data_IF_221181919356
#
_entry.id   IF_221181919356
#
_cell.length_a   1.000
_cell.length_b   1.000
_cell.length_c   1.000
_cell.angle_alpha   90.00
_cell.angle_beta   90.00
_cell.angle_gamma   90.00
#
_symmetry.space_group_name_H-M   'P 1'
#
loop_
_entity.id
_entity.type
_entity.pdbx_description
1 polymer ?
#
# COMPACT_ATOMS: atom_id res chain seq x y z
N UNK A 1 13.34 19.04 49.28
CA UNK A 1 13.41 18.27 48.16
C UNK A 1 11.76 18.54 47.34
N UNK A 2 11.95 18.41 46.32
CA UNK A 2 10.66 19.11 45.57
C UNK A 2 10.04 17.75 44.85
N UNK A 3 9.24 16.88 45.47
CA UNK A 3 8.08 16.15 45.17
C UNK A 3 7.73 16.12 43.86
N UNK A 4 7.88 16.11 42.42
CA UNK A 4 7.69 16.12 41.20
C UNK A 4 6.35 14.98 40.81
N UNK A 5 5.39 15.39 40.98
CA UNK A 5 4.12 14.78 40.81
C UNK A 5 4.45 13.74 39.98
N UNK A 6 4.54 12.19 39.54
CA UNK A 6 4.67 11.75 38.44
C UNK A 6 3.29 11.75 37.53
N UNK A 7 4.21 12.37 36.38
CA UNK A 7 2.59 12.29 35.41
C UNK A 7 2.61 11.25 34.49
N UNK A 8 1.25 10.91 34.51
CA UNK A 8 0.60 9.97 34.08
C UNK A 8 0.78 9.79 32.35
N UNK A 9 1.36 8.54 32.15
CA UNK A 9 1.74 8.48 30.67
C UNK A 9 1.60 6.95 30.49
N UNK A 10 1.29 6.71 29.21
CA UNK A 10 1.15 5.27 28.69
C UNK A 10 2.06 4.58 27.68
N UNK A 11 2.55 3.69 27.95
CA UNK A 11 3.53 2.81 27.71
C UNK A 11 3.21 1.43 26.91
N UNK A 12 2.91 1.29 25.98
CA UNK A 12 3.35 -0.11 25.37
C UNK A 12 4.36 -1.18 25.78
N UNK A 13 3.97 -2.31 26.24
CA UNK A 13 4.91 -2.90 26.60
C UNK A 13 4.76 -4.46 26.17
N UNK A 14 4.13 -4.85 25.53
CA UNK A 14 3.61 -6.15 24.94
C UNK A 14 3.41 -5.93 23.63
N UNK A 15 3.58 -7.06 22.40
CA UNK A 15 3.37 -7.40 21.42
C UNK A 15 2.58 -8.62 21.28
N UNK A 16 1.75 -8.46 20.82
CA UNK A 16 0.75 -9.84 20.15
C UNK A 16 1.14 -10.21 19.00
N UNK A 17 1.47 -11.54 18.72
CA UNK A 17 2.07 -11.56 16.64
C UNK A 17 1.13 -12.91 16.69
N UNK A 18 0.60 -13.13 15.06
CA UNK A 18 -0.15 -13.68 14.60
C UNK A 18 0.72 -13.87 13.18
N UNK A 19 0.84 -15.09 13.24
CA UNK A 19 1.57 -15.78 12.32
C UNK A 19 0.76 -16.36 10.99
N UNK A 20 0.52 -16.05 10.31
CA UNK A 20 -0.82 -16.68 9.36
C UNK A 20 0.06 -17.56 8.44
N UNK A 21 -0.23 -18.85 7.72
CA UNK A 21 -0.10 -19.32 6.52
C UNK A 21 -0.55 -18.54 5.13
N UNK A 22 0.00 -19.35 4.12
CA UNK A 22 -0.60 -18.14 2.84
C UNK A 22 -1.55 -18.59 2.65
N UNK A 23 -2.64 -17.85 1.79
CA UNK A 23 -3.68 -17.17 1.61
C UNK A 23 -3.74 -17.22 0.16
N UNK A 24 -5.26 -17.48 -0.52
CA UNK A 24 -5.71 -17.09 -1.89
C UNK A 24 -5.77 -15.36 -1.30
N UNK A 25 -6.07 -14.40 -2.79
CA UNK A 25 -6.37 -13.30 -2.70
C UNK A 25 -5.51 -12.11 -1.69
N UNK A 26 -5.86 -11.21 -1.14
CA UNK A 26 -4.85 -10.04 -1.00
C UNK A 26 -5.98 -8.81 -1.20
N UNK A 27 -4.89 -7.88 -0.65
CA UNK A 27 -5.91 -6.71 -0.43
C UNK A 27 -5.18 -5.36 -2.01
N UNK A 28 -3.84 -6.29 -3.06
CA UNK A 28 -3.94 -5.43 -4.21
C UNK A 28 -3.57 -7.11 -4.88
N UNK A 29 -3.75 -6.19 -6.65
CA UNK A 29 -4.17 -7.13 -7.48
C UNK A 29 -2.16 -6.55 -8.00
N UNK A 30 -1.44 -7.87 -8.49
CA UNK A 30 -0.09 -7.80 -8.44
C UNK A 30 -0.05 -6.99 -10.05
N UNK A 31 0.71 -6.57 -10.06
CA UNK A 31 0.95 -5.58 -12.01
C UNK A 31 1.68 -6.45 -12.71
N UNK A 32 2.32 -7.50 -12.32
CA UNK A 32 3.05 -8.71 -13.40
C UNK A 32 1.76 -9.68 -13.30
N UNK A 33 0.53 -9.78 -12.84
CA UNK A 33 -0.44 -11.14 -13.09
C UNK A 33 -0.62 -11.61 -12.62
N UNK A 34 -1.10 -13.21 -13.16
CA UNK A 34 -1.17 -14.01 -11.83
C UNK A 34 -1.92 -13.83 -10.60
N UNK A 35 -2.37 -15.08 -9.85
CA UNK A 35 -2.93 -15.29 -8.76
C UNK A 35 -2.04 -13.96 -7.11
N UNK A 36 -3.34 -13.26 -7.08
CA UNK A 36 -2.71 -12.99 -5.66
C UNK A 36 -2.41 -13.68 -4.97
N UNK A 37 -1.65 -13.61 -3.53
CA UNK A 37 -1.35 -14.24 -2.92
C UNK A 37 -1.46 -13.18 -1.37
N UNK A 38 -2.14 -13.64 -0.26
CA UNK A 38 -2.66 -13.24 1.00
C UNK A 38 -2.72 -14.02 2.58
N UNK A 39 -2.60 -13.39 3.41
CA UNK A 39 -3.12 -14.41 4.55
C UNK A 39 -4.16 -15.13 4.71
N UNK A 40 -4.12 -16.24 5.35
CA UNK A 40 -4.95 -17.80 5.52
C UNK A 40 -5.32 -17.23 6.12
N UNK A 41 -7.20 -17.38 6.71
CA UNK A 41 -8.03 -17.00 7.42
C UNK A 41 -7.59 -16.93 8.55
N UNK A 42 -7.16 -18.39 9.06
CA UNK A 42 -6.98 -18.61 10.38
C UNK A 42 -5.39 -18.39 10.95
N UNK A 43 -4.60 -17.76 12.15
CA UNK A 43 -3.28 -17.57 12.04
C UNK A 43 -3.26 -18.70 12.65
N UNK A 44 -1.79 -19.73 12.29
CA UNK A 44 -1.18 -21.12 12.60
C UNK A 44 -0.75 -20.87 13.73
N UNK A 45 -0.15 -19.68 14.11
CA UNK A 45 0.56 -19.64 16.16
C UNK A 45 0.33 -17.99 16.15
N UNK A 46 -0.34 -18.06 17.65
CA UNK A 46 -0.06 -16.53 18.29
C UNK A 46 0.17 -16.95 19.44
N UNK A 47 1.34 -15.66 19.55
CA UNK A 47 2.41 -15.69 20.79
C UNK A 47 2.70 -14.01 21.21
N UNK A 48 2.97 -13.97 22.46
CA UNK A 48 3.56 -12.86 22.73
C UNK A 48 5.06 -12.21 23.32
N UNK A 49 5.29 -11.50 23.09
CA UNK A 49 6.43 -10.96 23.98
C UNK A 49 6.29 -9.32 24.08
N UNK A 50 7.98 -8.89 24.27
CA UNK A 50 8.18 -7.47 25.04
C UNK A 50 8.23 -6.64 23.49
N UNK A 51 7.79 -5.34 24.05
CA UNK A 51 8.27 -4.26 22.77
C UNK A 51 10.02 -4.31 23.00
N UNK A 52 10.50 -4.25 21.98
CA UNK A 52 11.96 -3.68 21.54
C UNK A 52 12.58 -5.40 21.91
N UNK A 53 11.89 -6.38 21.62
CA UNK A 53 12.74 -7.69 22.18
C UNK A 53 13.03 -8.43 21.10
N UNK A 54 11.72 -8.30 19.99
CA UNK A 54 11.67 -8.25 18.54
C UNK A 54 12.80 -7.80 17.37
N UNK A 55 14.04 -7.63 17.73
CA UNK A 55 14.34 -6.79 16.81
C UNK A 55 15.60 -7.68 15.44
N UNK A 56 15.18 -8.32 14.77
CA UNK A 56 15.27 -9.24 13.63
C UNK A 56 15.08 -8.42 12.27
N UNK A 57 15.38 -8.01 12.05
CA UNK A 57 15.27 -6.72 10.42
C UNK A 57 15.16 -7.94 9.52
N UNK A 58 13.80 -8.34 9.16
CA UNK A 58 13.96 -9.05 7.74
C UNK A 58 13.35 -8.03 6.72
N UNK A 59 14.57 -8.80 5.75
CA UNK A 59 15.03 -8.17 4.35
C UNK A 59 13.72 -7.73 3.84
N UNK A 60 13.10 -6.30 3.69
CA UNK A 60 12.68 -5.73 2.98
C UNK A 60 11.28 -6.48 2.71
N UNK A 61 10.89 -6.04 1.35
CA UNK A 61 9.31 -6.62 1.25
C UNK A 61 9.89 -7.15 -0.17
N UNK A 62 9.53 -8.73 0.52
CA UNK A 62 10.18 -9.65 -0.81
C UNK A 62 8.90 -9.74 -1.64
N UNK A 63 9.11 -9.60 -2.73
CA UNK A 63 8.09 -9.52 -4.26
C UNK A 63 8.31 -10.91 -4.87
N UNK A 64 7.33 -11.69 -4.68
CA UNK A 64 7.12 -12.91 -5.76
C UNK A 64 6.67 -12.68 -6.99
N UNK A 65 7.17 -13.39 -7.85
CA UNK A 65 6.94 -13.63 -9.62
C UNK A 65 5.75 -14.46 -9.85
N UNK A 66 5.20 -14.38 -10.70
CA UNK A 66 3.83 -14.83 -10.98
C UNK A 66 3.76 -16.46 -10.56
N UNK A 67 4.64 -17.25 -10.79
CA UNK A 67 5.36 -18.45 -10.86
C UNK A 67 5.05 -18.67 -9.27
N UNK A 68 6.14 -18.24 -8.94
CA UNK A 68 6.06 -18.17 -7.19
C UNK A 68 5.24 -18.30 -6.60
N UNK A 69 3.81 -17.17 -7.11
CA UNK A 69 2.87 -17.23 -6.57
C UNK A 69 1.99 -18.51 -5.91
N UNK A 70 2.22 -18.95 -7.33
CA UNK A 70 1.12 -20.50 -8.03
C UNK A 70 2.01 -21.50 -7.07
N UNK A 71 3.27 -20.99 -6.92
CA UNK A 71 4.12 -22.77 -6.46
C UNK A 71 3.28 -22.35 -4.92
N UNK A 72 3.59 -21.15 -4.35
CA UNK A 72 3.25 -20.98 -2.47
C UNK A 72 2.36 -21.26 -2.23
N UNK A 73 0.76 -20.87 -3.03
CA UNK A 73 -0.79 -21.36 -3.38
C UNK A 73 -0.42 -22.92 -3.04
N UNK A 74 0.06 -23.38 -4.33
CA UNK A 74 -0.13 -25.15 -4.40
C UNK A 74 0.30 -25.81 -3.18
N UNK A 75 1.36 -24.93 -2.34
CA UNK A 75 1.73 -25.87 -1.39
C UNK A 75 0.83 -25.18 0.16
N UNK A 76 -0.05 -24.28 0.12
CA UNK A 76 -1.01 -23.90 1.12
C UNK A 76 -2.23 -24.82 0.66
N UNK A 77 -1.81 -26.06 -0.36
CA UNK A 77 -3.15 -26.93 -0.65
C UNK A 77 -4.25 -26.28 -1.37
N UNK A 78 -4.13 -25.15 -2.09
CA UNK A 78 -4.85 -24.35 -2.57
C UNK A 78 -5.55 -25.42 -4.24
N UNK A 79 -6.44 -25.80 -4.82
CA UNK A 79 -6.46 -26.61 -6.04
C UNK A 79 -6.24 -25.37 -7.27
N UNK A 80 -5.07 -26.47 -7.74
CA UNK A 80 -4.98 -25.49 -9.31
C UNK A 80 -6.54 -24.71 -10.37
N UNK A 81 -6.81 -26.05 -10.10
CA UNK A 81 -8.43 -24.69 -10.76
C UNK A 81 -8.81 -23.21 -10.12
N UNK A 82 -8.71 -23.77 -8.99
CA UNK A 82 -9.24 -22.30 -8.28
C UNK A 82 -8.16 -20.95 -8.11
N UNK A 83 -6.87 -21.34 -8.04
CA UNK A 83 -5.16 -21.11 -9.01
C UNK A 83 -5.66 -19.98 -10.49
N UNK A 84 -6.26 -20.92 -10.65
CA UNK A 84 -6.22 -20.75 -12.30
C UNK A 84 -7.06 -19.60 -12.37
N UNK A 85 -8.44 -19.71 -11.87
CA UNK A 85 -9.57 -18.85 -11.88
C UNK A 85 -9.14 -17.45 -11.54
N UNK A 86 -8.37 -17.66 -10.12
CA UNK A 86 -8.09 -16.25 -9.71
C UNK A 86 -7.07 -15.44 -10.61
N UNK A 87 -6.18 -16.01 -11.38
CA UNK A 87 -5.19 -15.72 -12.35
C UNK A 87 -5.48 -14.86 -13.19
N UNK A 88 -7.14 -15.69 -14.11
CA UNK A 88 -7.49 -14.67 -14.94
C UNK A 88 -7.77 -13.88 -14.40
N UNK A 89 -9.18 -13.85 -13.61
CA UNK A 89 -9.39 -12.41 -12.60
C UNK A 89 -8.20 -11.28 -12.09
N UNK A 90 -6.99 -11.51 -12.26
CA UNK A 90 -6.49 -10.59 -11.63
C UNK A 90 -6.01 -10.16 -13.29
N UNK A 91 -5.93 -10.74 -14.41
CA UNK A 91 -5.49 -10.26 -15.94
C UNK A 91 -6.47 -9.51 -16.12
N UNK A 92 -7.69 -9.84 -15.99
CA UNK A 92 -9.28 -8.76 -15.97
C UNK A 92 -8.98 -7.60 -15.74
N UNK A 93 -8.75 -7.66 -13.72
CA UNK A 93 -8.69 -6.39 -13.44
C UNK A 93 -7.37 -5.43 -13.87
N UNK A 94 -6.25 -5.90 -14.33
CA UNK A 94 -5.34 -5.10 -15.26
C UNK A 94 -5.28 -4.62 -16.39
N UNK A 95 -6.14 -5.50 -17.02
CA UNK A 95 -6.65 -4.64 -18.64
C UNK A 95 -7.47 -3.85 -18.49
N UNK A 96 -8.66 -3.38 -17.21
CA UNK A 96 -9.35 -2.69 -16.71
C UNK A 96 -8.48 -1.56 -16.91
N UNK A 97 -7.68 -1.79 -15.97
CA UNK A 97 -6.90 -0.81 -15.44
C UNK A 97 -5.99 0.11 -16.52
N UNK A 98 -5.19 -0.85 -17.26
CA UNK A 98 -4.82 -0.30 -18.26
C UNK A 98 -5.67 0.53 -19.36
N UNK A 99 -6.88 0.23 -19.79
CA UNK A 99 -8.15 0.95 -20.18
C UNK A 99 -8.56 2.14 -20.13
N UNK A 100 -8.74 2.07 -18.50
CA UNK A 100 -9.11 3.34 -18.22
C UNK A 100 -7.87 3.98 -17.46
N UNK A 101 -6.63 3.87 -17.21
CA UNK A 101 -5.70 4.68 -17.74
C UNK A 101 -5.44 5.45 -19.06
N UNK A 102 -5.08 4.84 -20.04
CA UNK A 102 -5.26 5.77 -21.11
C UNK A 102 -7.06 6.40 -21.64
N UNK A 103 -7.65 6.35 -21.43
CA UNK A 103 -8.84 7.00 -21.31
C UNK A 103 -8.54 8.20 -20.52
N UNK A 104 -8.11 8.09 -19.28
CA UNK A 104 -7.84 9.65 -18.83
C UNK A 104 -6.51 10.44 -19.24
N UNK A 105 -5.82 9.52 -20.08
CA UNK A 105 -4.72 10.03 -20.45
C UNK A 105 -5.37 10.92 -21.90
N UNK A 106 -6.29 10.32 -22.41
CA UNK A 106 -6.95 10.61 -24.01
C UNK A 106 -7.66 11.99 -23.67
N UNK A 107 -8.73 12.09 -22.30
CA UNK A 107 -9.40 13.43 -22.10
C UNK A 107 -8.63 14.58 -21.66
N UNK A 108 -7.29 13.84 -20.79
CA UNK A 108 -6.68 15.27 -20.52
C UNK A 108 -5.54 15.99 -21.59
N UNK A 109 -5.36 15.13 -23.00
CA UNK A 109 -5.33 15.54 -24.18
C UNK A 109 -6.38 16.27 -24.61
N UNK A 110 -7.28 16.17 -24.80
CA UNK A 110 -9.02 16.44 -24.89
C UNK A 110 -9.21 17.81 -24.30
N UNK A 111 -9.16 17.63 -23.36
CA UNK A 111 -9.36 19.47 -22.48
C UNK A 111 -8.21 20.25 -22.95
N UNK A 112 -6.87 19.88 -23.19
CA UNK A 112 -5.81 20.73 -23.99
C UNK A 112 -5.75 21.18 -24.96
N UNK A 113 -7.01 20.72 -25.81
CA UNK A 113 -6.91 21.04 -27.02
C UNK A 113 -8.08 22.25 -27.48
N UNK A 114 -9.27 21.66 -26.61
CA UNK A 114 -10.00 22.89 -26.06
C UNK A 114 -9.65 24.17 -25.36
N UNK A 115 -8.57 24.29 -24.74
CA UNK A 115 -7.82 25.22 -24.39
C UNK A 115 -7.08 26.62 -25.21
N UNK A 116 -7.08 25.94 -26.23
CA UNK A 116 -6.51 26.36 -27.49
C UNK A 116 -6.65 27.86 -28.43
N UNK A 117 -8.23 28.22 -27.95
CA UNK A 117 -8.49 29.40 -28.71
C UNK A 117 -8.79 30.32 -27.70
N UNK A 118 -7.96 30.89 -26.84
CA UNK A 118 -7.73 32.29 -26.56
C UNK A 118 -6.21 32.49 -25.70
N UNK A 119 -5.53 32.96 -26.86
CA UNK A 119 -4.57 34.33 -26.19
C UNK A 119 -3.29 33.80 -26.05
N UNK A 120 -2.46 34.20 -26.74
CA UNK A 120 -0.69 34.39 -26.39
C UNK A 120 -0.51 35.30 -25.36
N UNK A 121 0.74 34.49 -24.47
CA UNK A 121 1.39 35.06 -23.45
C UNK A 121 2.43 34.16 -23.06
N UNK A 122 3.38 34.51 -23.60
CA UNK A 122 5.26 34.65 -23.61
C UNK A 122 5.29 33.68 -22.15
N UNK A 123 6.66 32.64 -22.40
CA UNK A 123 7.47 32.80 -21.49
C UNK A 123 7.95 33.51 -20.11
N UNK A 124 8.30 32.06 -19.58
CA UNK A 124 9.25 31.76 -18.46
C UNK A 124 9.44 30.58 -18.10
N UNK A 125 10.64 29.22 -18.17
CA UNK A 125 10.51 28.31 -17.18
C UNK A 125 10.73 28.97 -15.16
N UNK A 126 9.79 28.63 -14.65
CA UNK A 126 10.15 28.57 -12.94
C UNK A 126 9.88 27.38 -12.89
N UNK A 127 10.08 26.62 -11.95
CA UNK A 127 10.09 25.55 -11.53
C UNK A 127 9.23 25.91 -9.95
N UNK A 128 7.65 25.28 -9.85
CA UNK A 128 6.95 25.47 -8.81
C UNK A 128 8.18 25.05 -7.74
N UNK A 129 7.67 26.38 -6.69
CA UNK A 129 8.65 25.84 -5.17
C UNK A 129 6.91 25.41 -5.00
N UNK A 130 7.21 24.23 -4.07
CA UNK A 130 6.27 23.26 -2.79
C UNK A 130 5.49 24.37 -2.15
N UNK A 131 5.72 25.48 -2.20
CA UNK A 131 4.74 26.20 -1.28
C UNK A 131 3.59 26.96 -1.72
N UNK A 132 3.26 26.84 -3.40
CA UNK A 132 2.20 27.55 -3.95
C UNK A 132 0.87 26.57 -4.49
N UNK A 133 0.91 25.22 -3.98
CA UNK A 133 -0.05 24.16 -3.93
C UNK A 133 -1.06 24.36 -2.53
N UNK A 134 -1.32 25.47 -2.40
CA UNK A 134 -2.32 25.91 -1.58
C UNK A 134 -3.96 26.33 -2.27
N UNK A 135 -5.16 25.41 -2.01
CA UNK A 135 -6.35 25.76 -2.76
C UNK A 135 -6.29 25.58 -3.91
N UNK A 136 -7.22 24.87 -4.85
CA UNK A 136 -8.21 24.52 -5.02
C UNK A 136 -9.13 22.56 -5.25
N UNK A 137 -8.70 21.87 -3.92
CA UNK A 137 -9.78 20.82 -3.69
C UNK A 137 -9.62 20.81 -2.30
N UNK A 138 -10.28 20.20 -1.66
CA UNK A 138 -10.73 19.79 -0.28
C UNK A 138 -10.25 18.47 -0.01
N UNK A 139 -9.44 17.93 -0.22
CA UNK A 139 -8.80 16.91 0.32
C UNK A 139 -8.05 17.05 1.70
N UNK A 140 -7.69 18.25 1.72
CA UNK A 140 -7.22 18.05 2.84
C UNK A 140 -6.88 17.45 4.43
N UNK A 141 -8.31 16.74 4.69
CA UNK A 141 -8.62 15.67 6.08
C UNK A 141 -7.57 14.98 5.95
N UNK A 142 -6.51 13.83 5.06
CA UNK A 142 -5.70 12.97 4.86
C UNK A 142 -4.15 13.38 4.56
N UNK A 143 -4.13 14.63 4.38
CA UNK A 143 -2.75 14.84 4.71
C UNK A 143 -1.75 15.45 6.08
N UNK A 144 -2.85 15.71 7.17
CA UNK A 144 -2.52 14.94 8.38
C UNK A 144 -2.00 13.21 8.63
N UNK A 145 -1.42 12.86 8.19
CA UNK A 145 -0.67 11.66 8.65
C UNK A 145 -0.80 11.85 10.19
N UNK A 146 -1.12 11.44 11.02
CA UNK A 146 -0.78 11.23 12.65
C UNK A 146 0.28 11.14 12.34
N UNK A 147 1.35 11.39 12.96
CA UNK A 147 2.74 11.59 13.55
C UNK A 147 2.65 10.06 14.29
N UNK A 148 3.47 9.01 13.24
CA UNK A 148 3.80 7.64 13.62
C UNK A 148 4.47 7.91 14.84
N UNK A 149 4.40 6.57 15.68
CA UNK A 149 5.31 7.17 17.42
C UNK A 149 5.99 6.53 16.86
N UNK A 150 7.79 7.32 17.04
CA UNK A 150 8.47 7.25 17.09
C UNK A 150 9.05 5.92 17.62
N UNK A 151 10.12 5.35 16.42
CA UNK A 151 10.65 4.31 17.30
C UNK A 151 11.43 3.77 18.16
N UNK A 152 11.43 4.63 19.31
CA UNK A 152 12.10 4.48 20.62
C UNK A 152 11.63 4.36 21.62
N UNK A 153 11.47 2.62 21.64
CA UNK A 153 11.33 1.49 22.82
C UNK A 153 12.16 2.03 23.97
N UNK A 154 12.49 3.39 23.89
CA UNK A 154 14.05 2.91 25.99
C UNK A 154 13.10 2.79 26.99
#
# INVERSE_FOLDING_TARGET
>A
ATTVKPKKSVRWSTITVHEFGVGLGGSAVSNKGGPSIGLADTPEFTWTTRVGEMAECVEGVHRFTPSQRILLLQGAGIPDGIITRHARETNIILGSRRRSKTSWEDSELEEAEEDEDEGECKELSRKRSADQATLEHPCAIYLRRPRMIPVNYA
#
